data_IF_561618899520
#
_entry.id   IF_561618899520
#
_cell.length_a   1.000
_cell.length_b   1.000
_cell.length_c   1.000
_cell.angle_alpha   90.00
_cell.angle_beta   90.00
_cell.angle_gamma   90.00
#
_symmetry.space_group_name_H-M   'P 1'
#
loop_
_entity.id
_entity.type
_entity.pdbx_description
1 polymer ?
#
# COMPACT_ATOMS: atom_id res chain seq x y z
N UNK A 1 -0.55 62.66 3.69
CA UNK A 1 0.29 62.04 5.27
C UNK A 1 -0.96 61.27 5.62
N UNK A 2 -0.85 60.23 6.16
CA UNK A 2 -0.86 58.64 5.80
C UNK A 2 -1.16 58.01 5.96
N UNK A 3 -1.23 56.92 5.19
CA UNK A 3 -2.30 55.71 5.43
C UNK A 3 -1.95 54.94 6.43
N UNK A 4 -2.34 54.24 7.45
CA UNK A 4 -2.00 53.43 8.01
C UNK A 4 -2.62 52.23 7.59
N UNK A 5 -1.42 50.74 7.77
CA UNK A 5 -1.42 49.82 6.67
C UNK A 5 -0.96 49.23 8.17
N UNK A 6 -2.32 48.51 8.70
CA UNK A 6 -2.20 47.11 9.85
C UNK A 6 -1.26 46.31 9.17
N UNK A 7 -0.32 45.68 9.32
CA UNK A 7 0.87 44.65 8.54
C UNK A 7 0.08 43.49 9.00
N UNK A 8 -0.91 42.36 8.34
CA UNK A 8 -0.90 41.27 8.56
C UNK A 8 0.08 40.60 8.99
N UNK A 9 0.33 40.38 10.32
CA UNK A 9 1.44 39.31 10.86
C UNK A 9 1.39 37.80 10.27
N UNK A 10 2.56 36.93 9.99
CA UNK A 10 2.29 35.74 9.27
C UNK A 10 1.44 35.36 9.64
N UNK A 11 0.40 34.59 9.41
CA UNK A 11 -0.96 33.61 9.77
C UNK A 11 0.01 32.22 10.35
N UNK A 12 -0.08 32.04 11.78
CA UNK A 12 0.23 31.01 12.23
C UNK A 12 -0.77 29.59 11.59
N UNK A 13 0.04 29.63 10.55
CA UNK A 13 -0.29 27.78 9.86
C UNK A 13 -0.59 27.11 11.24
N UNK A 14 -2.10 26.46 11.70
CA UNK A 14 -2.02 25.65 12.77
C UNK A 14 -1.29 24.03 11.84
N UNK A 15 -0.52 23.98 12.80
CA UNK A 15 0.11 22.48 12.54
C UNK A 15 -1.39 21.51 12.76
N UNK A 16 -1.31 20.99 11.86
CA UNK A 16 -2.60 19.80 11.68
C UNK A 16 -2.37 18.46 12.53
N UNK A 17 -3.42 18.13 13.78
CA UNK A 17 -2.84 17.64 15.37
C UNK A 17 -2.80 16.29 14.59
N UNK A 18 -3.09 15.82 13.47
CA UNK A 18 -3.22 14.68 12.71
C UNK A 18 -1.98 14.69 11.66
N UNK A 19 -0.74 15.27 11.82
CA UNK A 19 0.52 15.32 11.08
C UNK A 19 1.36 14.97 12.36
N UNK A 20 1.22 14.52 13.28
CA UNK A 20 2.21 15.00 14.69
C UNK A 20 2.99 16.07 14.89
N UNK A 21 2.05 17.58 14.68
CA UNK A 21 2.19 18.27 15.43
C UNK A 21 3.66 19.28 15.54
N UNK A 22 4.70 18.46 14.83
CA UNK A 22 6.19 19.03 15.03
C UNK A 22 6.05 19.35 13.85
N UNK A 23 6.64 20.62 13.38
CA UNK A 23 6.95 21.41 12.41
C UNK A 23 8.64 21.11 11.64
N UNK A 24 9.26 20.36 12.45
CA UNK A 24 10.64 19.90 11.90
C UNK A 24 10.75 18.38 11.69
N UNK A 25 9.40 17.65 11.65
CA UNK A 25 8.83 16.12 11.42
C UNK A 25 8.29 16.16 9.74
N UNK A 26 8.64 14.96 9.13
CA UNK A 26 8.48 14.48 7.60
C UNK A 26 6.97 14.73 7.91
N UNK A 27 5.75 15.16 6.74
CA UNK A 27 4.79 14.80 6.36
C UNK A 27 4.27 13.89 5.36
N UNK A 28 3.26 13.03 5.43
CA UNK A 28 2.98 11.98 4.16
C UNK A 28 2.55 12.94 2.83
N UNK A 29 2.62 12.51 1.86
CA UNK A 29 2.53 13.46 0.40
C UNK A 29 0.90 12.77 0.17
N UNK A 30 0.82 14.18 -0.46
CA UNK A 30 -1.07 13.73 -0.67
C UNK A 30 -1.43 13.78 -2.19
N UNK A 31 -0.55 13.41 -3.30
CA UNK A 31 -0.32 13.44 -4.11
C UNK A 31 0.53 12.43 -4.75
N UNK A 32 0.51 11.22 -5.74
CA UNK A 32 1.89 10.54 -6.48
C UNK A 32 2.60 11.42 -6.44
N UNK A 33 3.83 10.66 -7.18
CA UNK A 33 5.04 11.03 -8.08
C UNK A 33 5.60 9.69 -8.67
N UNK A 34 6.28 10.51 -9.41
CA UNK A 34 7.22 9.39 -10.83
C UNK A 34 6.01 8.86 -11.77
N UNK A 35 6.52 7.47 -12.17
CA UNK A 35 4.97 6.68 -12.79
C UNK A 35 3.69 6.58 -12.35
N UNK A 36 3.84 6.81 -11.36
CA UNK A 36 2.36 6.71 -10.57
C UNK A 36 1.59 7.88 -10.97
N UNK A 37 2.50 9.26 -10.57
CA UNK A 37 1.93 10.58 -10.97
C UNK A 37 0.95 10.46 -12.58
N UNK A 38 2.01 9.59 -13.50
CA UNK A 38 1.47 9.83 -14.63
C UNK A 38 -0.20 9.03 -14.98
N UNK A 39 0.26 7.79 -13.98
CA UNK A 39 -1.18 7.12 -14.21
C UNK A 39 -2.09 7.51 -13.81
N UNK A 40 -1.43 8.62 -12.57
CA UNK A 40 -3.14 9.47 -11.81
C UNK A 40 -3.90 10.43 -13.38
N UNK A 41 -2.73 10.97 -13.53
CA UNK A 41 -2.96 11.80 -14.71
C UNK A 41 -3.78 11.57 -16.44
N UNK A 42 -3.82 10.13 -16.70
CA UNK A 42 -4.31 9.38 -17.56
C UNK A 42 -5.33 9.00 -17.03
N UNK A 43 -5.69 8.62 -15.86
CA UNK A 43 -6.98 7.98 -14.80
C UNK A 43 -7.60 9.23 -14.19
N UNK A 44 -7.19 10.62 -14.59
CA UNK A 44 -7.78 11.54 -13.98
C UNK A 44 -9.01 12.18 -14.73
N UNK A 45 -10.01 12.00 -15.85
CA UNK A 45 -10.95 11.99 -16.49
C UNK A 45 -12.32 11.55 -15.65
N UNK A 46 -13.32 11.83 -15.79
CA UNK A 46 -14.92 11.18 -15.09
C UNK A 46 -14.95 9.63 -15.01
N UNK A 47 -14.98 9.37 -14.75
CA UNK A 47 -15.24 7.25 -14.93
C UNK A 47 -16.42 6.83 -14.07
N UNK A 48 -17.19 5.58 -14.75
CA UNK A 48 -17.93 5.00 -14.10
C UNK A 48 -17.83 4.07 -12.40
N UNK A 49 -16.44 3.51 -12.86
CA UNK A 49 -15.43 3.39 -11.95
C UNK A 49 -14.64 3.84 -11.65
N UNK A 50 -14.57 4.29 -10.17
CA UNK A 50 -13.39 5.07 -9.71
C UNK A 50 -13.25 4.38 -8.16
N UNK A 51 -11.64 4.69 -8.16
CA UNK A 51 -10.50 4.21 -6.65
C UNK A 51 -10.35 5.54 -6.63
N UNK A 52 -11.09 5.48 -5.04
CA UNK A 52 -10.22 6.41 -3.70
C UNK A 52 -9.46 5.67 -3.13
N UNK A 53 -8.26 6.86 -3.35
CA UNK A 53 -6.52 6.16 -2.82
C UNK A 53 -5.66 7.00 -2.31
N UNK A 54 -5.22 6.85 -1.41
CA UNK A 54 -4.28 7.78 -1.11
C UNK A 54 -2.69 6.95 -1.49
N UNK A 55 -1.57 7.92 -2.46
CA UNK A 55 -0.68 7.69 -3.21
C UNK A 55 0.42 6.81 -2.09
N UNK A 56 0.46 6.92 -0.80
CA UNK A 56 1.53 6.38 -0.06
C UNK A 56 0.94 4.48 0.63
N UNK A 57 -0.38 4.59 0.08
CA UNK A 57 -0.89 2.94 1.36
C UNK A 57 -0.96 2.49 0.29
N UNK A 58 0.07 0.76 0.96
CA UNK A 58 -0.35 -0.13 0.15
C UNK A 58 -1.33 -1.25 -0.14
N UNK A 59 -2.48 -0.68 0.80
CA UNK A 59 -3.85 -1.02 0.57
C UNK A 59 -4.50 -1.23 -0.55
N UNK A 60 -4.35 0.57 -0.90
CA UNK A 60 -4.56 0.66 -2.26
C UNK A 60 -3.94 0.50 -3.79
N UNK A 61 -2.23 0.52 -3.31
CA UNK A 61 -1.51 -0.11 -4.08
C UNK A 61 -2.09 -1.67 -5.08
N UNK A 62 -2.38 -2.21 -4.15
CA UNK A 62 -2.94 -3.55 -4.22
C UNK A 62 -4.28 -3.30 -5.31
N UNK A 63 -5.34 -2.71 -5.56
CA UNK A 63 -6.26 -2.51 -6.12
C UNK A 63 -5.93 -1.82 -7.76
N UNK A 64 -5.33 -0.80 -7.52
CA UNK A 64 -4.31 -0.26 -8.28
C UNK A 64 -3.38 -0.96 -9.42
N UNK A 65 -2.75 -1.92 -8.88
CA UNK A 65 -2.18 -2.49 -9.57
C UNK A 65 -3.39 -3.83 -10.00
N UNK A 66 -4.69 -3.99 -9.66
CA UNK A 66 -5.25 -5.08 -10.31
C UNK A 66 -5.85 -4.26 -11.82
N UNK A 67 -6.47 -2.64 -10.72
CA UNK A 67 -6.62 -1.99 -12.11
C UNK A 67 -6.00 -2.10 -13.43
N UNK A 68 -4.55 -1.70 -13.34
CA UNK A 68 -3.81 -1.60 -14.58
C UNK A 68 -3.46 -2.79 -14.98
N UNK A 69 -3.42 -4.07 -14.07
CA UNK A 69 -2.92 -5.05 -15.09
C UNK A 69 -3.96 -6.05 -15.61
N UNK A 70 -5.17 -5.87 -15.27
CA UNK A 70 -6.54 -5.69 -15.79
C UNK A 70 -6.58 -5.05 -17.12
N UNK A 71 -6.54 -3.45 -17.12
CA UNK A 71 -6.75 -2.72 -18.25
C UNK A 71 -7.84 -1.73 -18.20
N UNK A 72 -8.40 -1.99 -17.40
CA UNK A 72 -9.92 -1.71 -16.33
C UNK A 72 -9.55 -0.24 -16.99
N UNK A 73 -10.97 0.26 -17.82
CA UNK A 73 -10.77 1.95 -17.61
C UNK A 73 -11.69 2.54 -15.97
N UNK A 74 -10.70 3.05 -15.39
CA UNK A 74 -11.16 3.61 -14.13
C UNK A 74 -10.76 5.38 -13.85
N UNK A 75 -11.25 5.86 -13.35
CA UNK A 75 -10.90 7.33 -12.36
C UNK A 75 -9.90 7.04 -11.26
N UNK A 76 -8.81 7.79 -10.82
CA UNK A 76 -7.92 7.86 -9.81
C UNK A 76 -8.25 9.05 -9.34
N UNK A 77 -8.95 8.98 -7.83
CA UNK A 77 -9.48 10.14 -6.93
C UNK A 77 -8.60 9.81 -5.67
N UNK A 78 -7.55 11.15 -5.34
CA UNK A 78 -6.60 10.93 -4.38
C UNK A 78 -7.68 11.46 -3.55
N UNK A 79 -7.29 11.02 -2.20
CA UNK A 79 -7.89 11.62 -0.78
C UNK A 79 -7.39 11.75 0.06
N UNK A 80 -7.15 12.86 0.88
CA UNK A 80 -6.47 12.85 1.90
C UNK A 80 -7.14 12.44 3.40
N UNK A 81 -6.92 11.05 3.04
CA UNK A 81 -7.52 10.18 4.88
C UNK A 81 -7.82 10.50 5.50
N UNK A 82 -6.86 11.50 6.17
CA UNK A 82 -7.23 11.97 7.37
C UNK A 82 -8.35 13.60 7.40
N UNK A 83 -8.47 13.75 6.40
CA UNK A 83 -9.57 15.17 6.79
C UNK A 83 -10.82 14.68 6.18
N UNK A 84 -10.77 13.06 5.84
CA UNK A 84 -12.32 12.19 5.70
C UNK A 84 -12.77 13.08 4.59
N UNK A 85 -12.88 13.02 3.40
CA UNK A 85 -13.74 13.65 2.90
C UNK A 85 -15.06 13.33 2.84
N UNK A 86 -16.66 13.80 2.58
CA UNK A 86 -17.82 13.40 3.23
C UNK A 86 -18.44 12.31 1.67
N UNK A 87 -17.02 12.35 0.18
CA UNK A 87 -17.60 11.60 -0.69
C UNK A 87 -16.78 9.82 -0.35
N UNK A 88 -15.45 10.03 0.72
CA UNK A 88 -15.18 8.85 1.03
C UNK A 88 -15.92 8.29 2.29
N UNK A 89 -16.89 8.92 3.47
CA UNK A 89 -17.34 8.47 4.36
C UNK A 89 -19.18 7.82 3.51
N UNK A 90 -19.45 8.17 2.46
CA UNK A 90 -20.59 8.31 1.43
C UNK A 90 -20.07 6.47 0.97
N UNK A 91 -19.15 6.31 1.18
CA UNK A 91 -18.68 4.97 0.38
C UNK A 91 -18.22 3.92 1.29
N UNK A 92 -17.31 4.33 2.42
CA UNK A 92 -16.46 3.54 3.74
C UNK A 92 -16.84 4.55 4.70
N UNK A 93 -17.83 4.23 5.63
CA UNK A 93 -18.46 5.04 6.74
C UNK A 93 -17.25 5.24 8.11
N UNK A 94 -16.17 3.85 7.39
CA UNK A 94 -15.04 4.40 8.37
C UNK A 94 -13.36 5.29 8.28
N UNK A 95 -14.10 6.21 6.73
CA UNK A 95 -13.12 6.92 5.86
C UNK A 95 -11.43 6.35 5.92
N UNK A 96 -11.64 4.98 5.89
CA UNK A 96 -10.86 4.61 4.78
C UNK A 96 -10.14 4.38 3.61
N UNK A 97 -9.42 4.08 2.91
CA UNK A 97 -8.90 3.56 1.46
C UNK A 97 -7.95 2.16 1.54
N UNK A 98 -8.19 1.27 0.44
CA UNK A 98 -8.84 1.78 -0.83
C UNK A 98 -10.80 1.78 -0.35
N UNK A 99 -11.49 2.56 -0.89
CA UNK A 99 -12.59 2.46 -2.13
C UNK A 99 -13.30 2.63 -2.78
N UNK A 100 -13.76 1.91 -3.36
CA UNK A 100 -13.62 1.91 -4.96
C UNK A 100 -15.25 2.23 -4.80
N UNK A 101 -15.96 2.81 -6.24
CA UNK A 101 -17.88 2.96 -6.74
C UNK A 101 -17.74 3.00 -8.05
N UNK A 102 -18.57 2.22 -8.30
CA UNK A 102 -18.87 1.21 -9.85
C UNK A 102 -20.57 2.13 -10.04
N UNK A 103 -20.52 3.45 -10.71
CA UNK A 103 -21.68 3.57 -10.59
C UNK A 103 -22.42 4.14 -9.39
N UNK A 104 -23.51 3.93 -8.77
CA UNK A 104 -24.16 4.06 -7.29
C UNK A 104 -23.84 2.88 -6.28
N UNK A 105 -23.36 1.76 -6.77
CA UNK A 105 -22.41 0.61 -5.66
C UNK A 105 -21.28 1.45 -5.33
N UNK A 106 -20.63 1.07 -3.98
CA UNK A 106 -19.92 1.42 -3.10
C UNK A 106 -19.45 0.55 -2.36
N UNK A 107 -17.90 0.14 -2.02
CA UNK A 107 -17.26 -0.96 -1.45
C UNK A 107 -16.12 -0.67 -1.42
N UNK A 108 -15.57 -1.23 -0.14
CA UNK A 108 -13.99 -0.96 0.34
C UNK A 108 -13.66 -2.31 0.99
N UNK A 109 -12.40 -2.39 1.64
CA UNK A 109 -11.53 -3.38 1.49
C UNK A 109 -10.68 -4.15 0.41
N UNK A 110 -9.04 -3.94 0.61
CA UNK A 110 -8.43 -4.08 -0.59
C UNK A 110 -8.54 -5.32 -0.93
N UNK A 111 -8.86 -6.71 -0.43
CA UNK A 111 -8.86 -7.88 -0.48
C UNK A 111 -10.11 -8.13 -1.51
N UNK A 112 -11.54 -7.74 -0.72
CA UNK A 112 -12.38 -7.67 -1.48
C UNK A 112 -12.62 -6.98 -2.80
N UNK A 113 -12.29 -6.21 -3.09
CA UNK A 113 -12.26 -4.69 -4.03
C UNK A 113 -11.15 -5.63 -5.19
N UNK A 114 -10.56 -6.57 -4.85
CA UNK A 114 -9.37 -7.36 -6.00
C UNK A 114 -10.50 -8.37 -6.47
N UNK A 115 -11.00 -9.31 -5.48
CA UNK A 115 -11.84 -10.51 -6.12
C UNK A 115 -13.07 -9.84 -6.46
N UNK A 116 -13.59 -8.64 -6.75
CA UNK A 116 -14.69 -7.74 -6.88
C UNK A 116 -14.18 -7.46 -8.93
N UNK A 117 -12.87 -6.92 -8.90
CA UNK A 117 -12.49 -7.02 -9.97
C UNK A 117 -12.38 -8.17 -10.97
N UNK A 118 -11.87 -9.35 -10.42
CA UNK A 118 -11.66 -10.30 -11.19
C UNK A 118 -13.00 -10.87 -11.52
N UNK A 119 -14.22 -10.49 -10.73
CA UNK A 119 -15.92 -11.13 -10.90
C UNK A 119 -16.22 -9.88 -11.89
N UNK A 120 -15.58 -9.06 -12.63
CA UNK A 120 -16.01 -8.43 -13.84
C UNK A 120 -15.43 -9.11 -15.09
N UNK A 121 -14.56 -10.10 -14.66
CA UNK A 121 -13.55 -11.51 -15.82
C UNK A 121 -13.82 -10.12 -16.71
N UNK A 122 -13.03 -9.19 -16.47
CA UNK A 122 -12.25 -8.27 -17.58
C UNK A 122 -10.42 -8.14 -17.89
N UNK A 123 -10.38 -8.39 -18.99
CA UNK A 123 -8.76 -8.50 -19.49
C UNK A 123 -7.67 -9.75 -18.83
N UNK A 124 -6.87 -9.86 -18.06
CA UNK A 124 -6.26 -10.70 -17.64
C UNK A 124 -6.56 -10.94 -16.28
N UNK A 125 -6.88 -12.27 -15.87
CA UNK A 125 -7.00 -12.98 -14.65
C UNK A 125 -5.91 -13.04 -13.63
N UNK A 126 -6.05 -12.33 -12.23
CA UNK A 126 -4.77 -12.79 -10.97
C UNK A 126 -5.13 -13.94 -10.91
N UNK A 127 -6.35 -14.60 -10.52
CA UNK A 127 -6.88 -15.69 -9.90
C UNK A 127 -6.86 -17.34 -11.02
N UNK A 128 -6.80 -18.47 -11.24
CA UNK A 128 -6.45 -19.54 -11.72
C UNK A 128 -8.33 -20.06 -11.67
N UNK A 129 -8.25 -20.50 -12.82
CA UNK A 129 -9.86 -21.16 -13.33
C UNK A 129 -9.78 -22.39 -12.58
N UNK A 130 -9.02 -23.21 -11.80
CA UNK A 130 -9.56 -24.38 -11.20
C UNK A 130 -9.76 -23.82 -9.65
N UNK A 131 -10.75 -24.50 -9.02
CA UNK A 131 -11.38 -23.72 -7.77
C UNK A 131 -10.80 -23.91 -6.88
N UNK A 132 -9.98 -25.13 -6.74
CA UNK A 132 -8.97 -25.73 -5.81
C UNK A 132 -7.85 -24.52 -5.71
N UNK A 133 -6.88 -24.24 -6.94
CA UNK A 133 -6.01 -22.93 -6.75
C UNK A 133 -6.79 -21.66 -6.42
N UNK A 134 -7.79 -21.57 -6.91
CA UNK A 134 -8.34 -20.44 -6.42
C UNK A 134 -8.46 -20.37 -4.67
N UNK A 135 -8.90 -21.43 -4.23
CA UNK A 135 -9.13 -21.53 -2.86
C UNK A 135 -7.61 -21.50 -2.31
N UNK A 136 -6.37 -22.00 -2.62
CA UNK A 136 -5.03 -21.94 -2.17
C UNK A 136 -4.40 -20.48 -2.55
N UNK A 137 -4.85 -19.83 -3.58
CA UNK A 137 -4.27 -18.49 -3.85
C UNK A 137 -4.93 -17.81 -2.22
N UNK A 138 -6.04 -17.48 -1.77
CA UNK A 138 -7.09 -17.16 -1.03
C UNK A 138 -5.92 -17.63 0.42
N UNK A 139 -5.85 -18.53 0.19
CA UNK A 139 -4.82 -19.12 1.83
C UNK A 139 -3.98 -18.16 1.83
N UNK A 140 -3.27 -18.24 0.61
CA UNK A 140 -1.82 -17.41 0.82
C UNK A 140 -1.74 -15.89 1.01
N UNK A 141 -2.57 -15.83 0.33
CA UNK A 141 -3.54 -13.83 0.91
C UNK A 141 -4.03 -13.81 2.19
N UNK A 142 -4.27 -14.63 2.89
CA UNK A 142 -4.80 -14.61 4.08
C UNK A 142 -3.17 -15.02 5.07
N UNK A 143 -2.38 -15.37 4.34
CA UNK A 143 -1.30 -15.60 5.45
C UNK A 143 -0.40 -14.30 4.77
N UNK A 144 -0.70 -13.98 4.03
CA UNK A 144 0.29 -12.30 3.87
C UNK A 144 -0.54 -11.30 4.78
N UNK A 145 -1.82 -11.41 4.60
CA UNK A 145 -2.49 -10.27 5.69
C UNK A 145 -2.14 -10.66 7.29
N UNK A 146 -2.14 -11.98 7.51
CA UNK A 146 -1.86 -12.23 9.02
C UNK A 146 -0.81 -12.16 9.53
N UNK A 147 0.14 -12.60 9.19
CA UNK A 147 1.83 -13.14 9.55
C UNK A 147 2.66 -12.06 8.73
N UNK A 148 2.72 -11.57 7.21
CA UNK A 148 3.68 -10.81 6.82
C UNK A 148 3.24 -9.35 6.93
N UNK A 149 1.95 -9.03 6.74
CA UNK A 149 1.88 -7.25 7.15
C UNK A 149 1.96 -7.17 8.24
N UNK A 150 1.52 -7.74 9.42
CA UNK A 150 1.80 -7.41 10.95
C UNK A 150 3.01 -7.56 11.06
N UNK A 151 3.95 -8.14 10.94
CA UNK A 151 5.31 -8.25 10.89
C UNK A 151 6.46 -7.14 10.48
N UNK A 152 5.83 -6.82 9.25
CA UNK A 152 6.41 -5.88 8.95
C UNK A 152 6.56 -4.81 9.35
N UNK A 153 4.73 -4.13 9.82
CA UNK A 153 4.94 -2.79 10.66
C UNK A 153 5.51 -3.25 12.07
N UNK A 154 5.66 -4.21 12.62
CA UNK A 154 5.91 -5.00 13.79
C UNK A 154 7.62 -4.36 14.01
N UNK A 155 8.27 -4.85 12.91
CA UNK A 155 9.92 -4.42 12.24
C UNK A 155 10.01 -2.89 12.51
N UNK A 156 9.12 -2.25 11.19
CA UNK A 156 9.15 -0.73 11.25
C UNK A 156 8.90 0.18 12.52
N UNK A 157 8.24 -0.09 13.53
CA UNK A 157 7.65 0.16 14.32
C UNK A 157 8.91 -0.12 16.07
N UNK A 158 9.61 -1.23 15.86
CA UNK A 158 10.69 -1.40 16.94
C UNK A 158 11.52 -0.41 17.10
N UNK A 159 11.64 -0.13 18.19
CA UNK A 159 12.92 1.02 19.08
C UNK A 159 13.64 0.39 19.42
N UNK A 160 13.80 -0.58 20.00
CA UNK A 160 14.52 -1.32 21.11
C UNK A 160 15.71 -2.47 19.55
N UNK A 161 16.83 -2.47 19.70
CA UNK A 161 17.31 -3.46 18.05
C UNK A 161 17.27 -4.90 18.54
N UNK A 162 16.76 -5.46 19.75
CA UNK A 162 16.68 -6.88 20.12
C UNK A 162 14.91 -7.03 19.80
N UNK A 163 14.34 -6.22 19.58
CA UNK A 163 12.93 -6.78 18.85
C UNK A 163 13.29 -6.22 17.44
N UNK A 164 14.05 -5.58 17.23
CA UNK A 164 14.14 -5.17 15.48
C UNK A 164 14.94 -6.25 14.92
N UNK A 165 15.72 -7.04 16.15
CA UNK A 165 16.06 -8.48 15.59
C UNK A 165 15.47 -9.56 15.33
N UNK A 166 14.41 -9.60 16.39
CA UNK A 166 13.32 -10.80 16.51
C UNK A 166 12.61 -10.32 15.01
N UNK A 167 11.90 -9.25 15.11
CA UNK A 167 10.61 -9.37 14.42
C UNK A 167 11.92 -9.03 12.47
N UNK A 168 12.69 -8.83 12.72
CA UNK A 168 13.09 -9.26 11.36
C UNK A 168 12.99 -10.62 10.90
N UNK A 169 13.32 -11.44 11.74
CA UNK A 169 13.52 -13.11 11.32
C UNK A 169 12.32 -13.19 11.65
N UNK A 170 11.54 -13.18 12.85
CA UNK A 170 9.87 -13.81 12.37
C UNK A 170 9.33 -12.96 10.84
N UNK A 171 9.39 -12.04 10.45
CA UNK A 171 8.99 -11.35 9.19
C UNK A 171 9.55 -12.75 7.92
N UNK A 172 10.68 -12.26 7.71
CA UNK A 172 11.75 -13.46 7.20
C UNK A 172 11.22 -14.91 7.31
N UNK A 173 11.16 -15.32 8.33
CA UNK A 173 10.47 -16.37 8.58
C UNK A 173 9.26 -16.68 7.79
N UNK A 174 8.09 -15.64 7.91
CA UNK A 174 6.83 -15.78 7.08
C UNK A 174 7.08 -15.60 5.80
N UNK A 175 8.19 -14.92 5.00
CA UNK A 175 8.59 -14.83 3.56
C UNK A 175 8.22 -15.89 3.33
N UNK A 176 9.31 -16.53 4.02
CA UNK A 176 10.35 -17.73 3.53
C UNK A 176 9.39 -19.13 3.38
N UNK A 177 8.14 -19.20 4.09
CA UNK A 177 6.93 -20.15 4.00
C UNK A 177 5.99 -19.75 2.90
N UNK A 178 6.12 -18.39 2.34
CA UNK A 178 5.30 -18.04 1.06
C UNK A 178 6.38 -18.33 0.01
N UNK A 179 7.54 -18.42 0.26
CA UNK A 179 8.40 -18.71 -1.29
C UNK A 179 8.58 -19.92 -1.56
N UNK A 180 8.63 -20.96 -0.58
CA UNK A 180 8.52 -22.33 -0.54
C UNK A 180 7.23 -22.48 -0.97
N UNK A 181 6.15 -21.96 -1.01
CA UNK A 181 4.80 -22.60 -1.50
C UNK A 181 4.69 -22.52 -2.58
N UNK A 182 5.76 -20.77 -3.58
CA UNK A 182 5.76 -20.43 -4.72
C UNK A 182 5.70 -21.20 -5.74
N UNK A 183 5.86 -21.59 -7.17
CA UNK A 183 5.73 -22.35 -8.13
C UNK A 183 8.10 -22.07 -8.17
N UNK A 184 8.68 -23.11 -7.98
CA UNK A 184 9.85 -23.47 -7.75
C UNK A 184 10.97 -22.68 -9.59
N UNK A 185 10.06 -22.82 -10.25
CA UNK A 185 9.89 -22.29 -11.21
C UNK A 185 10.11 -20.82 -11.59
N UNK A 186 8.87 -20.57 -11.18
CA UNK A 186 8.69 -18.97 -11.43
C UNK A 186 8.53 -18.30 -12.76
N UNK A 187 8.92 -16.77 -12.65
CA UNK A 187 8.94 -15.74 -11.51
C UNK A 187 8.14 -15.50 -10.58
N UNK A 188 6.73 -15.55 -10.91
CA UNK A 188 5.77 -15.55 -10.14
C UNK A 188 5.26 -16.42 -8.89
N UNK A 189 4.44 -15.98 -8.22
CA UNK A 189 4.17 -16.82 -7.17
C UNK A 189 3.09 -18.75 -8.01
N UNK A 190 2.42 -18.76 -8.68
CA UNK A 190 1.29 -19.52 -9.75
C UNK A 190 2.24 -19.81 -10.76
N UNK A 191 3.84 -19.03 -11.32
CA UNK A 191 4.32 -19.96 -12.30
C UNK A 191 5.04 -18.22 -13.09
N UNK A 192 4.39 -18.44 -14.31
CA UNK A 192 5.40 -17.69 -15.69
C UNK A 192 4.16 -16.27 -15.13
N UNK A 193 2.99 -15.90 -14.88
CA UNK A 193 1.94 -15.19 -14.81
C UNK A 193 1.82 -14.19 -13.51
N UNK A 194 1.87 -12.80 -13.54
CA UNK A 194 1.23 -11.63 -12.26
C UNK A 194 0.15 -12.56 -11.74
N UNK A 195 -0.13 -12.91 -10.04
CA UNK A 195 -1.22 -13.52 -9.75
C UNK A 195 -1.77 -12.70 -8.81
N UNK A 196 -3.08 -13.02 -8.15
CA UNK A 196 -3.38 -12.48 -7.27
C UNK A 196 -2.52 -13.04 -5.56
N UNK A 197 -1.67 -13.72 -5.55
CA UNK A 197 -0.63 -13.42 -4.43
C UNK A 197 0.11 -12.89 -4.57
N UNK A 198 0.58 -12.09 -5.96
CA UNK A 198 2.06 -11.21 -6.17
C UNK A 198 1.43 -10.27 -6.25
N UNK A 199 -0.03 -9.89 -5.91
CA UNK A 199 -0.76 -9.02 -6.25
C UNK A 199 -0.74 -8.27 -4.51
N UNK A 200 -1.13 -9.51 -3.65
CA UNK A 200 -0.97 -8.93 -2.52
C UNK A 200 -0.08 -8.83 -1.86
N UNK A 201 1.21 -9.26 -2.16
CA UNK A 201 2.33 -8.99 -1.64
C UNK A 201 3.42 -7.99 -2.38
N UNK A 202 2.81 -7.76 -3.20
CA UNK A 202 3.96 -6.59 -4.26
C UNK A 202 3.85 -5.10 -3.58
N UNK A 203 2.87 -4.37 -2.69
CA UNK A 203 3.01 -3.38 -2.15
C UNK A 203 4.07 -3.32 -1.13
N UNK A 204 4.64 -4.55 -0.77
CA UNK A 204 5.21 -4.47 0.74
C UNK A 204 6.83 -4.57 0.39
N UNK A 205 6.38 -5.81 -0.80
CA UNK A 205 7.87 -5.80 -1.69
C UNK A 205 8.82 -4.54 -2.20
N UNK A 206 7.63 -3.91 -2.57
CA UNK A 206 8.34 -2.95 -2.92
C UNK A 206 8.85 -1.87 -1.72
N UNK A 207 8.28 -1.92 -0.78
CA UNK A 207 8.71 -0.79 0.96
C UNK A 207 9.39 -1.71 1.21
N UNK A 208 9.91 -3.01 1.03
CA UNK A 208 11.16 -3.68 1.25
C UNK A 208 12.58 -2.81 1.23
N UNK A 209 12.50 -2.51 -0.12
CA UNK A 209 13.70 -1.39 -0.69
C UNK A 209 13.74 -0.11 -0.32
N UNK A 210 12.23 0.39 -0.43
CA UNK A 210 12.22 2.07 -0.34
C UNK A 210 11.81 2.49 1.32
N UNK A 211 11.65 1.20 1.87
CA UNK A 211 11.16 1.75 3.37
C UNK A 211 11.45 1.13 4.45
N UNK A 212 11.43 -0.23 4.28
CA UNK A 212 12.27 -0.91 5.77
C UNK A 212 14.43 -0.93 5.82
N UNK A 213 14.62 -0.94 4.19
CA UNK A 213 15.85 -0.66 4.45
C UNK A 213 16.87 0.31 4.61
N UNK A 214 16.05 1.60 4.39
CA UNK A 214 16.54 3.14 5.26
C UNK A 214 16.11 2.79 6.55
N UNK A 215 14.78 2.44 6.79
CA UNK A 215 14.59 2.99 8.39
C UNK A 215 15.16 1.79 9.35
N UNK A 216 15.28 0.36 8.67
CA UNK A 216 15.99 -0.99 9.41
C UNK A 216 17.13 -1.83 9.25
N UNK A 217 17.79 -1.44 7.83
CA UNK A 217 18.72 -1.94 7.21
C UNK A 217 18.36 -3.50 6.50
N UNK A 218 17.30 -3.66 6.08
CA UNK A 218 16.05 -4.64 5.77
C UNK A 218 17.41 -5.33 4.49
N UNK A 219 18.07 -6.96 4.42
CA UNK A 219 18.98 -7.05 3.84
C UNK A 219 18.13 -7.11 2.08
N UNK A 220 19.30 -6.99 1.41
CA UNK A 220 18.82 -7.34 -0.62
C UNK A 220 18.91 -9.06 -0.21
N UNK A 221 17.62 -9.06 -1.13
CA UNK A 221 17.67 -10.72 -1.57
C UNK A 221 18.70 -11.41 -1.49
N UNK A 222 19.20 -12.73 -1.38
CA UNK A 222 20.30 -13.42 -1.80
C UNK A 222 20.40 -13.28 -3.45
N UNK A 223 21.75 -13.63 -3.79
CA UNK A 223 21.56 -13.39 -5.44
C UNK A 223 21.67 -15.00 -5.98
N UNK A 224 20.71 -15.44 -7.37
CA UNK A 224 20.23 -16.21 -7.47
C UNK A 224 19.04 -17.33 -6.69
N UNK A 225 18.83 -16.41 -5.51
CA UNK A 225 17.41 -16.99 -4.42
C UNK A 225 16.35 -17.18 -5.69
N UNK A 226 15.10 -17.97 -5.16
CA UNK A 226 13.85 -18.02 -5.67
C UNK A 226 13.07 -16.29 -5.31
N UNK A 227 13.49 -16.16 -4.06
CA UNK A 227 13.19 -14.83 -3.58
C UNK A 227 13.51 -13.53 -4.32
N UNK A 228 15.22 -13.63 -4.91
CA UNK A 228 15.67 -12.50 -5.68
C UNK A 228 15.01 -12.50 -6.81
N UNK A 229 14.85 -13.58 -7.75
CA UNK A 229 13.86 -13.97 -8.95
C UNK A 229 12.45 -13.07 -8.87
N UNK A 230 11.71 -13.29 -7.60
CA UNK A 230 10.18 -13.20 -7.88
C UNK A 230 10.08 -11.48 -7.26
N UNK A 231 11.04 -11.23 -6.56
CA UNK A 231 11.15 -9.50 -5.97
C UNK A 231 11.50 -8.40 -7.76
N UNK A 232 12.24 -9.11 -8.08
CA UNK A 232 12.67 -8.49 -9.52
C UNK A 232 11.62 -8.42 -10.07
N UNK A 233 10.56 -10.05 -10.69
CA UNK A 233 9.02 -9.54 -11.61
C UNK A 233 8.58 -9.19 -10.59
N UNK A 234 8.30 -9.01 -9.59
CA UNK A 234 7.19 -8.22 -9.22
C UNK A 234 7.98 -6.60 -9.55
N UNK A 235 8.76 -6.29 -9.21
CA UNK A 235 9.49 -4.79 -9.06
C UNK A 235 9.65 -4.27 -10.70
N UNK A 236 9.51 -5.48 -11.78
CA UNK A 236 9.71 -5.33 -13.38
C UNK A 236 8.63 -5.34 -13.74
N UNK A 237 7.63 -5.87 -12.77
CA UNK A 237 6.23 -5.87 -13.30
C UNK A 237 5.98 -4.00 -14.37
N UNK A 238 4.58 -4.42 -15.28
CA UNK A 238 4.24 -2.53 -15.53
C UNK A 238 3.69 -2.24 -14.79
N UNK A 239 2.72 -2.71 -14.67
CA UNK A 239 1.10 -2.62 -13.57
C UNK A 239 1.75 -1.92 -11.92
N UNK A 240 2.78 -2.69 -11.43
CA UNK A 240 3.65 -2.35 -10.52
C UNK A 240 4.40 -1.19 -10.67
N UNK A 241 4.82 -0.93 -11.67
CA UNK A 241 5.85 0.36 -11.93
C UNK A 241 5.22 1.30 -11.95
N UNK A 242 3.65 1.34 -12.65
CA UNK A 242 2.40 2.51 -13.41
C UNK A 242 2.20 2.65 -11.82
N UNK A 243 2.09 2.04 -10.76
CA UNK A 243 1.45 2.65 -9.44
C UNK A 243 2.58 3.14 -8.21
N UNK A 244 3.55 2.83 -8.35
CA UNK A 244 4.86 2.64 -7.60
C UNK A 244 5.37 4.45 -7.80
N UNK A 245 5.30 4.85 -6.50
CA UNK A 245 6.03 6.54 -6.35
C UNK A 245 7.28 6.94 -6.86
N UNK A 246 7.75 7.48 -6.22
CA UNK A 246 9.17 8.07 -5.99
C UNK A 246 9.73 7.41 -4.60
N UNK A 247 10.98 7.17 -4.75
CA UNK A 247 11.31 7.12 -3.28
C UNK A 247 10.82 7.90 -2.07
N UNK A 248 11.43 9.36 -2.25
CA UNK A 248 11.29 10.22 -1.64
C UNK A 248 9.79 9.84 -0.80
N UNK A 249 8.61 9.41 -1.71
CA UNK A 249 7.44 9.81 -1.21
C UNK A 249 7.16 8.85 -0.54
N UNK A 250 7.55 7.34 -0.34
CA UNK A 250 7.64 6.30 0.45
C UNK A 250 8.43 6.51 2.18
N UNK A 251 9.68 6.98 1.87
CA UNK A 251 10.20 7.71 2.63
C UNK A 251 9.78 8.47 3.80
N UNK A 252 9.22 9.59 2.86
CA UNK A 252 8.64 10.64 3.99
C UNK A 252 7.27 10.04 4.64
N UNK A 253 6.70 9.56 3.93
CA UNK A 253 5.02 9.01 4.50
C UNK A 253 5.04 7.84 5.33
N UNK A 254 6.04 7.44 5.64
CA UNK A 254 6.81 5.75 6.56
C UNK A 254 7.38 6.22 7.67
N UNK A 255 8.19 7.40 7.96
CA UNK A 255 8.84 8.21 9.03
C UNK A 255 7.81 7.76 10.10
N UNK A 256 6.97 8.15 10.12
CA UNK A 256 5.70 8.34 11.53
C UNK A 256 5.66 6.85 12.08
N UNK A 257 5.58 6.20 11.66
CA UNK A 257 5.81 4.41 12.00
C UNK A 257 6.99 4.28 12.57
N UNK A 258 8.39 4.22 11.21
CA UNK A 258 9.46 4.09 12.22
C UNK A 258 9.78 4.54 13.25
N UNK A 259 9.50 5.73 13.58
CA UNK A 259 9.56 6.68 15.05
C UNK A 259 8.62 6.08 15.63
N UNK A 260 7.36 5.33 15.57
CA UNK A 260 6.36 5.18 16.38
C UNK A 260 5.33 5.79 17.10
N UNK A 261 5.05 6.93 16.38
CA UNK A 261 4.53 8.28 16.69
C UNK A 261 2.82 7.91 17.06
N UNK A 262 2.47 8.76 18.52
CA UNK A 262 1.59 7.67 18.99
C UNK A 262 0.81 8.34 17.98
N UNK A 263 -0.92 8.13 17.48
CA UNK A 263 -2.14 8.82 17.30
C UNK A 263 -2.02 9.27 15.53
N UNK A 264 -0.60 8.65 15.15
CA UNK A 264 -0.59 8.82 13.72
C UNK A 264 -0.74 7.98 12.28
N UNK A 265 -1.66 7.07 12.74
CA UNK A 265 -2.39 6.09 11.93
C UNK A 265 -2.97 5.07 12.61
N UNK A 266 -3.92 4.61 12.10
CA UNK A 266 -5.48 3.48 12.42
C UNK A 266 -4.01 2.11 12.32
N UNK A 267 -3.15 1.64 11.61
CA UNK A 267 -2.01 0.29 11.68
C UNK A 267 -1.52 0.82 12.94
N UNK A 268 -1.28 2.15 13.49
CA UNK A 268 -0.13 1.85 14.86
C UNK A 268 -1.03 1.60 15.32
N UNK A 269 -2.15 2.08 15.90
CA UNK A 269 -3.66 1.54 17.00
C UNK A 269 -3.68 -0.06 16.64
N UNK A 270 -3.91 -0.70 15.84
CA UNK A 270 -4.02 -1.94 15.56
C UNK A 270 -2.70 -2.62 16.11
N UNK A 271 -1.92 -1.97 15.92
CA UNK A 271 -0.87 -2.82 16.38
C UNK A 271 -0.33 -2.40 17.65
N UNK A 272 -0.40 -2.15 18.33
CA UNK A 272 -0.30 -1.74 19.62
C UNK A 272 -1.28 -1.78 20.78
N UNK A 273 -2.56 -2.54 20.17
CA UNK A 273 -3.38 -3.36 20.75
C UNK A 273 -3.87 -4.60 20.68
N UNK A 274 -2.92 -5.32 19.55
CA UNK A 274 -2.54 -6.56 19.02
C UNK A 274 -4.21 -6.97 18.75
N UNK A 275 -5.15 -5.94 17.94
CA UNK A 275 -5.46 -6.07 17.02
C UNK A 275 -5.11 -6.10 15.47
N UNK A 276 -6.10 -6.92 14.60
CA UNK A 276 -5.86 -7.09 13.41
C UNK A 276 -5.90 -5.64 13.04
N UNK A 277 -5.12 -5.61 11.52
CA UNK A 277 -4.80 -4.40 10.57
C UNK A 277 -6.08 -3.98 10.12
N UNK A 278 -6.02 -2.81 9.98
CA UNK A 278 -7.59 -1.93 10.02
C UNK A 278 -7.83 -2.12 8.17
#
# INVERSE_FOLDING_TARGET
MSTNGTANGPSHQELDSNQGGDATKKTYHKQATGEAWKTVQAHSAEKELKLYGSCFCPFVHRVWISLEHAGLDYQYIEVDVYRKPKLLLDINPRGLVPALRHGEWGCYESTVLMEYLEDLNHGRSLLPKDPKLRADSRLWSDHINRKIIPHFYRYLQAQEIKDQVQYANEMAEEIGKLVDAADTTGPYFTGSQLSFVDVQIAPWVVRLEKVLKPYRGWPDPEPGSRWEKWVRAIEQNEAVKKTTSDDQLYIDSYERYAENRPNTSEVEKAIKSGRGLP
#
